data_IF_082554065370
#
_entry.id   IF_082554065370
#
_cell.length_a   1.000
_cell.length_b   1.000
_cell.length_c   1.000
_cell.angle_alpha   90.00
_cell.angle_beta   90.00
_cell.angle_gamma   90.00
#
_symmetry.space_group_name_H-M   'P 1'
#
loop_
_entity.id
_entity.type
_entity.pdbx_description
1 polymer ?
#
# COMPACT_ATOMS: atom_id res chain seq x y z
N UNK A 1 -41.40 -9.57 13.55
CA UNK A 1 -39.93 -9.94 14.90
C UNK A 1 -39.36 -10.41 14.47
N UNK A 2 -38.37 -10.58 12.88
CA UNK A 2 -37.31 -12.06 12.85
C UNK A 2 -36.34 -11.15 13.41
N UNK A 3 -35.32 -11.57 14.54
CA UNK A 3 -34.30 -10.80 14.55
C UNK A 3 -33.24 -11.81 13.49
N UNK A 4 -32.26 -11.08 12.41
CA UNK A 4 -31.04 -11.18 11.34
C UNK A 4 -30.28 -10.67 12.40
N UNK A 5 -29.25 -12.16 12.97
CA UNK A 5 -28.36 -11.83 13.65
C UNK A 5 -27.01 -11.72 12.43
N UNK A 6 -26.46 -10.99 13.37
CA UNK A 6 -24.79 -10.10 12.54
C UNK A 6 -24.23 -10.96 11.79
N UNK A 7 -24.35 -11.24 10.23
CA UNK A 7 -22.74 -12.35 9.89
C UNK A 7 -21.51 -11.59 10.18
N UNK A 8 -21.08 -12.64 10.83
CA UNK A 8 -19.42 -12.46 11.37
C UNK A 8 -18.86 -12.35 10.04
N UNK A 9 -17.83 -11.27 10.14
CA UNK A 9 -17.30 -11.12 9.16
C UNK A 9 -16.27 -12.46 9.48
N UNK A 10 -15.85 -12.85 8.35
CA UNK A 10 -15.15 -14.34 8.58
C UNK A 10 -13.55 -13.66 8.76
N UNK A 11 -12.53 -13.17 10.03
CA UNK A 11 -11.36 -12.59 9.99
C UNK A 11 -10.42 -13.34 8.98
N UNK A 12 -9.91 -13.56 7.57
CA UNK A 12 -8.81 -13.91 6.91
C UNK A 12 -7.93 -14.33 8.07
N UNK A 13 -7.99 -15.68 7.75
CA UNK A 13 -7.19 -16.42 9.08
C UNK A 13 -5.52 -16.02 8.56
N UNK A 14 -5.13 -15.69 9.64
CA UNK A 14 -3.56 -15.51 9.71
C UNK A 14 -2.54 -16.78 8.64
N UNK A 15 -3.22 -17.96 8.62
CA UNK A 15 -3.21 -19.56 8.69
C UNK A 15 -2.40 -19.44 7.19
N UNK A 16 -3.21 -18.18 5.97
CA UNK A 16 -2.19 -18.31 4.70
C UNK A 16 -1.17 -17.95 4.62
N UNK A 17 -1.20 -16.49 5.34
CA UNK A 17 -0.17 -15.36 5.51
C UNK A 17 1.40 -16.88 6.14
N UNK A 18 0.85 -17.96 6.77
CA UNK A 18 2.35 -18.34 8.06
C UNK A 18 2.45 -19.62 6.90
N UNK A 19 1.20 -20.21 6.11
CA UNK A 19 1.39 -21.18 4.93
C UNK A 19 2.18 -20.54 3.78
N UNK A 20 2.48 -19.71 3.32
CA UNK A 20 2.61 -18.70 2.47
C UNK A 20 4.43 -18.79 2.49
N UNK A 21 4.75 -18.32 4.16
CA UNK A 21 5.65 -18.25 4.82
C UNK A 21 6.60 -19.50 4.74
N UNK A 22 5.62 -20.83 5.14
CA UNK A 22 5.93 -21.56 5.73
C UNK A 22 6.74 -22.49 4.50
N UNK A 23 5.70 -22.55 2.90
CA UNK A 23 5.87 -22.63 1.61
C UNK A 23 7.39 -21.95 1.38
N UNK A 24 7.98 -20.78 1.40
CA UNK A 24 8.47 -20.06 1.10
C UNK A 24 10.18 -20.44 1.89
N UNK A 25 9.84 -20.64 2.75
CA UNK A 25 10.69 -21.55 3.50
C UNK A 25 11.36 -22.51 3.17
N UNK A 26 10.06 -23.51 2.90
CA UNK A 26 10.97 -25.08 2.60
C UNK A 26 11.46 -24.84 1.14
N UNK A 27 10.57 -24.01 0.15
CA UNK A 27 11.46 -23.98 -1.22
C UNK A 27 12.89 -23.23 -0.81
N UNK A 28 13.37 -22.62 0.22
CA UNK A 28 14.34 -22.16 0.24
C UNK A 28 15.37 -22.83 0.67
N UNK A 29 14.83 -23.84 1.74
CA UNK A 29 15.48 -25.03 2.17
C UNK A 29 15.70 -25.89 1.34
N UNK A 30 14.78 -26.35 0.37
CA UNK A 30 15.24 -27.25 -0.50
C UNK A 30 15.93 -26.93 -1.48
N UNK A 31 15.92 -25.67 -2.18
CA UNK A 31 17.11 -25.05 -3.00
C UNK A 31 18.36 -24.69 -2.00
N UNK A 32 18.73 -24.89 -1.07
CA UNK A 32 19.86 -24.98 -0.19
C UNK A 32 20.70 -26.22 -0.30
N UNK A 33 19.57 -27.00 -0.24
CA UNK A 33 19.53 -28.64 -0.03
C UNK A 33 20.08 -29.39 -1.38
N UNK A 34 19.57 -28.91 -2.58
CA UNK A 34 19.98 -29.28 -3.54
C UNK A 34 20.58 -28.52 -5.05
N UNK A 35 21.13 -26.91 -4.06
CA UNK A 35 21.98 -26.46 -4.63
C UNK A 35 23.16 -27.20 -4.87
N UNK A 36 23.83 -26.33 -5.73
CA UNK A 36 25.00 -26.90 -6.39
C UNK A 36 25.97 -26.04 -4.67
N UNK A 37 27.21 -27.14 -4.68
CA UNK A 37 28.40 -26.75 -4.11
C UNK A 37 28.64 -25.31 -3.34
N UNK A 38 28.56 -24.47 -4.64
CA UNK A 38 28.93 -23.08 -4.69
C UNK A 38 27.85 -22.24 -3.91
N UNK A 39 26.53 -22.52 -3.48
CA UNK A 39 25.64 -22.13 -3.42
C UNK A 39 25.76 -22.66 -1.42
N UNK A 40 26.13 -23.33 -1.01
CA UNK A 40 26.10 -23.44 0.16
C UNK A 40 27.51 -23.40 0.68
N UNK A 41 28.74 -22.84 -0.09
CA UNK A 41 29.91 -22.55 0.15
C UNK A 41 29.91 -20.83 0.49
N UNK A 42 28.92 -20.55 -0.02
CA UNK A 42 28.77 -18.64 -0.22
C UNK A 42 27.58 -18.58 1.50
N UNK A 43 27.20 -19.52 1.85
CA UNK A 43 26.39 -19.15 2.77
C UNK A 43 27.50 -19.51 4.19
N UNK A 44 28.72 -20.15 4.05
CA UNK A 44 29.83 -19.90 5.31
C UNK A 44 30.75 -18.80 5.82
N UNK A 45 30.75 -18.34 4.05
CA UNK A 45 31.17 -17.26 4.88
C UNK A 45 30.60 -15.70 4.99
N UNK A 46 31.15 -15.19 6.06
CA UNK A 46 30.55 -13.86 6.95
C UNK A 46 30.68 -12.71 6.41
N UNK A 47 31.63 -12.56 5.08
CA UNK A 47 31.77 -10.67 4.23
C UNK A 47 30.54 -11.28 3.23
N UNK A 48 30.06 -12.52 2.85
CA UNK A 48 29.04 -12.68 2.09
C UNK A 48 28.09 -12.11 2.83
N UNK A 49 27.68 -13.35 3.95
CA UNK A 49 26.64 -12.88 4.27
C UNK A 49 26.10 -11.49 4.89
N UNK A 50 27.24 -10.75 5.34
CA UNK A 50 27.15 -9.29 5.84
C UNK A 50 26.61 -8.44 4.29
N UNK A 51 27.62 -8.80 4.02
CA UNK A 51 27.38 -7.90 2.55
C UNK A 51 26.28 -8.27 1.32
N UNK A 52 25.42 -9.30 1.13
CA UNK A 52 23.94 -9.77 0.51
C UNK A 52 22.93 -10.29 1.21
N UNK A 53 23.17 -10.20 2.67
CA UNK A 53 21.73 -10.72 3.73
C UNK A 53 21.53 -9.63 4.48
N UNK A 54 22.64 -9.53 5.27
CA UNK A 54 22.69 -8.46 6.64
C UNK A 54 22.59 -7.01 6.49
N UNK A 55 23.15 -6.59 5.63
CA UNK A 55 23.41 -5.13 5.70
C UNK A 55 22.34 -4.34 4.02
N UNK A 56 21.56 -4.85 3.38
CA UNK A 56 20.65 -5.21 2.72
C UNK A 56 19.44 -4.79 3.61
N UNK A 57 19.31 -5.76 4.60
CA UNK A 57 17.86 -6.03 5.15
C UNK A 57 18.16 -4.82 6.46
N UNK A 58 19.02 -4.86 6.53
CA UNK A 58 19.24 -3.30 7.54
C UNK A 58 18.93 -2.33 7.04
N UNK A 59 19.32 -1.78 5.95
CA UNK A 59 19.03 -0.72 5.12
C UNK A 59 17.26 -0.77 4.99
N UNK A 60 17.22 -1.70 4.45
CA UNK A 60 15.75 -1.97 3.91
C UNK A 60 14.58 -1.82 5.42
N UNK A 61 15.28 -2.56 6.28
CA UNK A 61 14.34 -1.91 7.98
C UNK A 61 14.38 -0.79 8.51
N UNK A 62 15.82 -0.20 8.19
CA UNK A 62 15.81 1.65 8.18
C UNK A 62 14.99 2.20 7.58
N UNK A 63 14.97 2.00 6.77
CA UNK A 63 14.34 2.74 5.50
C UNK A 63 12.67 2.69 5.66
N UNK A 64 12.17 1.47 5.95
CA UNK A 64 10.99 0.83 6.09
C UNK A 64 10.26 1.59 7.47
N UNK A 65 10.96 1.48 8.36
CA UNK A 65 10.92 2.20 9.51
C UNK A 65 10.95 3.71 9.45
N UNK A 66 11.45 4.73 8.50
CA UNK A 66 11.41 6.04 8.73
C UNK A 66 9.78 6.02 7.86
N UNK A 67 9.88 5.40 6.62
CA UNK A 67 8.60 5.55 6.35
C UNK A 67 7.33 5.19 6.95
N UNK A 68 7.30 3.85 7.84
CA UNK A 68 6.33 3.98 8.31
C UNK A 68 6.04 5.27 9.82
N UNK A 69 7.02 6.01 10.11
CA UNK A 69 6.99 6.84 10.72
C UNK A 69 6.89 8.21 10.46
N UNK A 70 6.93 8.70 9.18
CA UNK A 70 6.89 9.25 8.30
C UNK A 70 5.26 9.37 7.95
N UNK A 71 4.58 8.64 7.61
CA UNK A 71 3.05 8.47 7.62
C UNK A 71 2.42 8.35 8.64
N UNK A 72 2.90 8.13 9.87
CA UNK A 72 2.11 8.40 11.15
C UNK A 72 2.07 9.86 11.66
N UNK A 73 3.32 10.58 11.72
CA UNK A 73 3.32 11.96 11.68
C UNK A 73 2.33 12.42 11.40
N UNK A 74 2.31 12.34 9.58
CA UNK A 74 1.45 12.90 8.53
C UNK A 74 0.11 13.01 9.16
N UNK A 75 -0.65 11.48 9.44
CA UNK A 75 -1.48 11.01 9.89
C UNK A 75 -2.06 11.46 11.20
N UNK A 76 -1.26 12.09 12.37
CA UNK A 76 -0.99 12.55 13.41
C UNK A 76 -0.90 14.23 13.63
N UNK A 77 -0.88 14.49 12.52
CA UNK A 77 -0.29 15.99 12.43
C UNK A 77 -1.90 16.78 12.26
N UNK A 78 -2.82 16.06 11.99
CA UNK A 78 -4.43 16.61 12.06
C UNK A 78 -4.20 16.99 10.29
N UNK A 79 -3.28 17.00 9.59
CA UNK A 79 -3.05 17.72 8.07
C UNK A 79 -4.71 17.15 7.20
N UNK A 80 -5.62 16.19 7.93
CA UNK A 80 -6.48 15.51 7.11
C UNK A 80 -7.83 16.80 7.24
N UNK A 81 -7.47 18.11 8.64
CA UNK A 81 -8.72 19.40 8.48
C UNK A 81 -8.24 19.72 7.48
N UNK A 82 -7.24 20.14 7.08
CA UNK A 82 -6.54 20.93 5.59
C UNK A 82 -6.64 20.58 4.20
N UNK A 83 -7.27 18.90 4.36
CA UNK A 83 -7.57 18.31 3.39
C UNK A 83 -8.81 18.13 2.91
N UNK A 84 -9.79 19.08 3.57
CA UNK A 84 -11.01 18.76 3.40
C UNK A 84 -11.48 20.37 2.82
N UNK A 85 -10.66 21.11 2.82
CA UNK A 85 -10.68 22.22 2.62
C UNK A 85 -10.13 22.06 0.43
N UNK A 86 -9.44 21.47 0.69
CA UNK A 86 -9.33 21.17 -0.92
C UNK A 86 -10.70 19.92 -1.68
N UNK A 87 -11.30 18.84 -0.84
CA UNK A 87 -12.27 18.24 -0.88
C UNK A 87 -13.51 18.79 -1.80
N UNK A 88 -13.55 20.22 -0.51
CA UNK A 88 -15.24 20.74 -0.98
C UNK A 88 -15.27 20.79 -2.08
N UNK A 89 -14.30 21.89 -3.19
CA UNK A 89 -14.62 21.84 -4.79
C UNK A 89 -14.92 20.83 -5.15
N UNK A 90 -13.94 19.67 -5.05
CA UNK A 90 -13.73 18.15 -5.84
C UNK A 90 -15.06 17.42 -5.58
N UNK A 91 -15.73 17.57 -4.37
CA UNK A 91 -16.97 16.99 -4.30
C UNK A 91 -18.59 18.02 -5.12
N UNK A 92 -17.97 18.96 -4.55
CA UNK A 92 -18.72 20.09 -5.22
C UNK A 92 -19.34 20.06 -7.09
N UNK A 93 -18.07 20.04 -7.41
CA UNK A 93 -18.05 19.97 -8.78
C UNK A 93 -18.39 18.43 -9.45
N UNK A 94 -18.07 17.39 -8.56
CA UNK A 94 -18.25 16.31 -9.05
C UNK A 94 -19.83 16.12 -8.71
N UNK A 95 -20.92 16.77 -8.03
CA UNK A 95 -22.36 16.77 -7.91
C UNK A 95 -22.30 15.52 -6.72
N UNK A 96 -21.52 15.37 -5.55
CA UNK A 96 -21.31 14.59 -4.54
C UNK A 96 -21.48 14.78 -3.46
N UNK A 97 -22.56 14.24 -3.30
CA UNK A 97 -23.12 14.13 -1.35
C UNK A 97 -21.96 14.34 -0.28
N UNK A 98 -22.83 15.08 0.67
CA UNK A 98 -21.58 15.29 1.96
C UNK A 98 -21.09 13.77 2.62
N UNK A 99 -22.01 12.72 2.51
CA UNK A 99 -21.52 11.33 3.37
C UNK A 99 -20.46 11.01 2.28
N UNK A 100 -20.41 11.37 1.02
CA UNK A 100 -19.31 11.45 -0.24
C UNK A 100 -18.19 12.06 0.59
N UNK A 101 -18.05 13.00 1.09
CA UNK A 101 -17.24 13.92 1.10
C UNK A 101 -16.75 13.38 2.63
N UNK A 102 -17.41 13.39 3.13
CA UNK A 102 -16.87 12.58 4.71
C UNK A 102 -16.03 11.39 4.43
N UNK A 103 -16.31 10.51 3.82
CA UNK A 103 -16.16 9.01 3.96
C UNK A 103 -14.53 9.67 3.09
N UNK A 104 -14.25 10.46 1.91
CA UNK A 104 -13.10 10.87 1.53
C UNK A 104 -12.11 11.52 2.27
N UNK A 105 -12.29 11.96 3.15
CA UNK A 105 -11.53 12.65 3.76
C UNK A 105 -11.21 11.96 4.80
N UNK A 106 -12.11 11.26 5.24
CA UNK A 106 -11.75 10.05 6.39
C UNK A 106 -10.95 8.96 5.94
N UNK A 107 -10.85 8.41 4.45
CA UNK A 107 -10.26 7.72 3.80
C UNK A 107 -8.62 8.20 3.55
N UNK A 108 -8.07 9.29 4.15
CA UNK A 108 -6.64 9.90 4.45
C UNK A 108 -6.35 9.52 6.07
N UNK A 109 -7.11 9.12 6.54
CA UNK A 109 -6.76 8.55 7.90
C UNK A 109 -7.06 7.01 8.01
N UNK A 110 -8.03 6.41 7.55
CA UNK A 110 -8.60 4.86 7.44
C UNK A 110 -9.39 4.64 6.25
N UNK A 111 -8.77 3.94 5.35
CA UNK A 111 -9.79 3.33 3.83
C UNK A 111 -10.22 2.49 5.00
N UNK A 112 -10.52 1.47 5.36
CA UNK A 112 -11.47 0.89 6.22
C UNK A 112 -12.58 1.10 6.99
N UNK A 113 -12.33 2.27 7.86
CA UNK A 113 -13.81 3.77 8.61
C UNK A 113 -14.00 4.06 7.69
N UNK A 114 -13.53 4.56 6.12
CA UNK A 114 -14.09 5.17 5.02
C UNK A 114 -15.07 4.77 4.43
N UNK A 115 -14.80 3.23 3.80
CA UNK A 115 -15.58 2.07 3.40
C UNK A 115 -16.47 1.83 4.73
N UNK A 116 -16.70 1.55 5.97
CA UNK A 116 -17.96 1.15 6.81
C UNK A 116 -18.71 2.64 6.54
N UNK A 117 -17.92 3.42 6.91
CA UNK A 117 -18.98 4.84 7.03
C UNK A 117 -19.95 5.12 5.30
N UNK A 118 -19.51 4.75 4.42
CA UNK A 118 -19.92 4.81 3.29
C UNK A 118 -21.20 3.45 3.29
N UNK A 119 -20.99 2.73 4.02
CA UNK A 119 -22.12 1.69 4.18
C UNK A 119 -23.03 1.93 4.51
N UNK A 120 -22.41 2.60 6.07
CA UNK A 120 -23.97 3.19 7.19
C UNK A 120 -24.65 4.64 6.35
N UNK A 121 -23.67 5.37 6.07
CA UNK A 121 -24.71 6.34 4.95
C UNK A 121 -25.40 5.90 3.93
N UNK A 122 -25.31 4.48 3.01
CA UNK A 122 -26.28 3.82 2.57
C UNK A 122 -27.38 3.13 2.71
N UNK A 123 -27.68 2.57 3.83
CA UNK A 123 -28.31 2.18 4.98
C UNK A 123 -28.95 2.71 5.38
N UNK A 124 -28.58 4.41 5.99
CA UNK A 124 -29.28 5.36 6.34
C UNK A 124 -30.29 5.91 5.50
N UNK A 125 -30.26 5.64 4.21
CA UNK A 125 -30.64 6.18 2.72
C UNK A 125 -30.05 7.57 2.47
N UNK A 126 -29.04 8.07 3.08
CA UNK A 126 -28.40 9.45 2.93
C UNK A 126 -27.41 9.07 1.38
N UNK A 127 -27.30 8.04 1.09
CA UNK A 127 -26.08 7.49 -0.24
C UNK A 127 -27.26 6.73 -1.29
N UNK A 128 -27.07 6.74 -2.46
CA UNK A 128 -27.08 5.52 -3.23
C UNK A 128 -26.19 4.62 -3.67
N UNK A 129 -26.75 3.71 -4.53
CA UNK A 129 -25.91 2.77 -4.79
C UNK A 129 -24.72 3.30 -5.74
N UNK A 130 -25.40 4.30 -6.61
CA UNK A 130 -23.81 5.03 -7.71
C UNK A 130 -23.07 5.85 -6.56
N UNK A 131 -23.84 6.41 -5.40
CA UNK A 131 -22.74 7.55 -5.11
C UNK A 131 -21.89 7.08 -4.25
N UNK A 132 -22.07 5.42 -3.42
CA UNK A 132 -21.75 4.78 -2.96
C UNK A 132 -20.60 3.94 -3.58
N UNK A 133 -20.50 3.51 -4.59
CA UNK A 133 -19.37 3.21 -5.56
C UNK A 133 -18.53 4.14 -6.31
N UNK A 134 -19.12 5.40 -6.57
CA UNK A 134 -18.15 5.95 -6.58
C UNK A 134 -17.00 7.10 -6.19
N UNK A 135 -17.74 7.15 -5.00
CA UNK A 135 -16.78 7.61 -4.15
C UNK A 135 -15.81 6.62 -3.31
N UNK A 136 -16.51 4.62 -2.94
CA UNK A 136 -15.69 4.36 -2.88
C UNK A 136 -13.95 4.11 -3.92
N UNK A 137 -14.77 4.36 -5.54
CA UNK A 137 -13.21 4.67 -5.99
C UNK A 137 -12.66 5.49 -6.14
N UNK A 138 -13.17 6.93 -5.75
CA UNK A 138 -12.40 8.09 -5.41
C UNK A 138 -11.50 7.74 -3.93
N UNK A 139 -12.02 7.19 -3.35
CA UNK A 139 -11.22 6.78 -1.91
C UNK A 139 -9.73 6.43 -2.48
N UNK A 140 -9.83 5.79 -3.52
CA UNK A 140 -8.34 5.32 -4.12
C UNK A 140 -7.44 6.44 -3.86
N UNK A 141 -7.62 7.83 -4.11
CA UNK A 141 -6.62 8.93 -4.42
C UNK A 141 -6.11 9.11 -2.60
N UNK A 142 -7.02 8.96 -1.60
CA UNK A 142 -6.42 9.27 -0.35
C UNK A 142 -5.69 7.75 -0.19
N UNK A 143 -6.03 6.88 -0.07
CA UNK A 143 -5.11 5.50 -0.15
C UNK A 143 -4.16 5.33 -0.68
N UNK A 144 -3.85 5.82 -1.69
CA UNK A 144 -2.57 6.51 -2.36
C UNK A 144 -1.71 7.10 -1.97
N UNK A 145 -1.96 8.34 -1.08
CA UNK A 145 -0.89 9.18 -0.41
C UNK A 145 -0.90 8.48 1.02
N UNK A 146 -1.65 7.92 1.56
CA UNK A 146 -1.89 7.09 2.83
C UNK A 146 -0.71 6.12 2.99
N UNK A 147 -0.47 5.50 1.66
CA UNK A 147 0.35 4.64 1.54
C UNK A 147 1.86 5.01 0.98
N UNK A 148 2.01 6.02 0.34
CA UNK A 148 2.96 6.70 -0.24
C UNK A 148 4.15 6.89 0.41
N UNK A 149 3.68 7.35 1.76
CA UNK A 149 5.76 7.50 2.40
C UNK A 149 6.29 5.86 2.53
N UNK A 150 5.49 5.06 2.73
CA UNK A 150 5.73 3.65 2.97
C UNK A 150 6.89 3.10 1.57
N UNK A 151 5.32 3.19 0.82
CA UNK A 151 5.83 2.19 -0.67
C UNK A 151 7.25 3.55 -1.23
N UNK A 152 7.41 4.78 -1.14
CA UNK A 152 8.20 5.36 -1.36
C UNK A 152 9.65 5.26 -0.74
N UNK A 153 9.86 4.84 0.33
CA UNK A 153 11.39 4.08 1.22
C UNK A 153 11.36 2.76 0.90
N UNK A 154 10.46 1.78 0.59
CA UNK A 154 10.88 0.37 0.15
C UNK A 154 10.74 0.52 -1.39
N UNK A 155 10.23 1.16 -2.04
CA UNK A 155 10.65 1.11 -3.77
C UNK A 155 11.88 2.02 -4.72
N UNK A 156 11.98 2.95 -4.22
CA UNK A 156 13.51 4.03 -4.43
C UNK A 156 14.46 2.91 -3.78
N UNK A 157 14.55 2.54 -2.56
CA UNK A 157 16.11 1.83 -2.82
C UNK A 157 16.02 0.74 -3.16
N UNK A 158 15.24 -0.22 -3.90
CA UNK A 158 15.51 -1.13 -4.39
C UNK A 158 15.55 -0.45 -6.22
N UNK A 159 14.80 -0.17 -6.65
CA UNK A 159 14.47 0.07 -7.86
C UNK A 159 15.34 1.31 -8.31
N UNK A 160 15.63 2.20 -7.35
CA UNK A 160 16.54 3.71 -7.82
C UNK A 160 15.64 4.55 -9.03
N UNK A 161 16.12 4.76 -9.70
CA UNK A 161 15.39 5.31 -11.09
C UNK A 161 14.39 5.00 -11.68
N UNK A 162 14.47 3.58 -11.55
CA UNK A 162 12.93 3.07 -11.95
C UNK A 162 11.58 3.18 -11.39
N UNK A 163 12.77 3.10 -9.87
CA UNK A 163 11.65 3.17 -8.97
C UNK A 163 10.81 4.49 -8.77
N UNK A 164 11.46 5.30 -9.14
CA UNK A 164 11.06 7.45 -8.88
C UNK A 164 10.42 6.99 -10.12
N UNK A 165 10.71 6.59 -11.50
CA UNK A 165 9.69 6.31 -12.66
C UNK A 165 8.08 5.90 -12.21
N UNK A 166 8.00 4.98 -11.84
CA UNK A 166 6.96 4.16 -11.06
C UNK A 166 6.06 4.66 -10.27
N UNK A 167 6.83 5.65 -9.24
CA UNK A 167 5.89 6.42 -8.52
C UNK A 167 5.19 7.90 -9.23
N UNK A 168 6.18 8.36 -9.97
CA UNK A 168 5.63 8.95 -10.35
C UNK A 168 4.42 8.86 -11.47
N UNK A 169 4.45 7.72 -12.11
CA UNK A 169 3.55 7.39 -13.30
C UNK A 169 2.34 6.57 -12.43
N UNK A 170 2.65 6.53 -11.43
CA UNK A 170 1.41 5.81 -10.50
C UNK A 170 0.52 7.05 -9.85
N UNK A 171 1.17 8.28 -9.67
CA UNK A 171 0.65 9.24 -9.19
C UNK A 171 -0.12 9.87 -10.03
N UNK A 172 0.52 10.30 -10.93
CA UNK A 172 -0.26 10.87 -12.16
C UNK A 172 -1.46 10.01 -12.65
N UNK A 173 -1.20 8.64 -12.87
CA UNK A 173 -2.46 7.72 -12.94
C UNK A 173 -3.94 7.73 -12.15
N UNK A 174 -3.58 7.95 -10.88
CA UNK A 174 -4.36 8.00 -9.74
C UNK A 174 -4.80 9.84 -9.47
N UNK A 175 -4.35 10.74 -10.36
CA UNK A 175 -5.00 11.91 -10.59
C UNK A 175 -5.55 12.35 -11.74
N UNK A 176 -5.39 11.41 -12.42
CA UNK A 176 -5.94 11.35 -14.07
C UNK A 176 -7.42 10.28 -13.97
N UNK A 177 -7.42 9.26 -13.37
CA UNK A 177 -8.56 8.44 -12.55
C UNK A 177 -9.30 9.43 -11.56
N UNK A 178 -8.44 10.11 -10.70
CA UNK A 178 -9.80 10.61 -10.07
C UNK A 178 -10.23 11.84 -10.86
N UNK A 179 -9.65 12.31 -11.60
CA UNK A 179 -10.38 13.61 -12.18
C UNK A 179 -11.48 13.18 -13.41
N UNK A 180 -11.54 12.03 -13.87
CA UNK A 180 -12.41 11.14 -15.10
C UNK A 180 -13.37 10.73 -14.21
N UNK A 181 -13.34 10.11 -12.69
CA UNK A 181 -14.19 9.75 -12.24
C UNK A 181 -15.14 10.32 -11.52
N UNK A 182 -14.70 11.88 -11.04
CA UNK A 182 -15.28 13.00 -10.91
C UNK A 182 -15.98 14.02 -12.03
N UNK A 183 -15.39 13.69 -12.85
CA UNK A 183 -15.88 14.44 -13.93
C UNK A 183 -17.12 13.43 -14.69
N UNK A 184 -17.01 12.04 -14.19
CA UNK A 184 -18.47 11.09 -14.66
C UNK A 184 -19.29 11.37 -13.67
N UNK A 185 -18.74 11.58 -12.73
CA UNK A 185 -19.63 11.84 -10.97
C UNK A 185 -20.63 13.07 -11.54
N UNK A 186 -20.38 14.10 -12.31
CA UNK A 186 -20.87 15.17 -12.26
C UNK A 186 -22.02 15.07 -13.43
N UNK A 187 -21.36 14.22 -14.54
CA UNK A 187 -22.71 13.99 -15.66
C UNK A 187 -23.40 12.68 -15.38
N UNK A 188 -23.54 11.88 -13.95
CA UNK A 188 -23.92 10.98 -13.74
C UNK A 188 -24.72 11.13 -12.43
N UNK A 189 -24.80 12.22 -11.60
CA UNK A 189 -25.42 12.58 -10.64
C UNK A 189 -26.06 13.67 -10.71
N UNK A 190 -27.41 13.84 -10.02
CA UNK A 190 -27.75 15.40 -10.09
C UNK A 190 -27.33 16.37 -8.96
N UNK A 191 -27.46 17.45 -9.01
CA UNK A 191 -26.44 18.11 -8.25
C UNK A 191 -27.57 18.48 -6.50
N UNK A 192 -26.65 18.12 -5.80
CA UNK A 192 -27.27 18.52 -4.51
C UNK A 192 -26.69 19.62 -3.74
N UNK A 193 -27.39 20.30 -2.65
CA UNK A 193 -26.48 21.12 -1.40
C UNK A 193 -26.20 20.66 -0.86
N UNK A 194 -24.90 20.99 -1.07
CA UNK A 194 -23.70 20.32 0.31
C UNK A 194 -23.61 21.23 1.52
N UNK A 195 -24.36 20.40 2.79
CA UNK A 195 -23.72 20.88 4.16
C UNK A 195 -22.94 20.37 4.81
N UNK A 196 -21.65 20.39 3.91
CA UNK A 196 -20.73 20.16 4.52
C UNK A 196 -20.48 20.83 5.89
N UNK A 197 -20.85 19.63 7.25
CA UNK A 197 -19.85 19.92 8.71
C UNK A 197 -18.77 19.66 8.74
N UNK A 198 -17.94 20.73 8.94
CA UNK A 198 -16.18 20.29 9.43
C UNK A 198 -16.49 19.58 10.61
N UNK A 199 -15.93 18.09 10.48
CA UNK A 199 -15.58 17.16 11.92
C UNK A 199 -14.39 18.18 12.62
N UNK A 200 -14.39 19.12 13.52
CA UNK A 200 -13.26 19.49 13.95
C UNK A 200 -12.75 18.15 14.96
N UNK A 201 -11.94 17.76 14.21
CA UNK A 201 -11.32 16.20 15.07
C UNK A 201 -10.26 16.98 16.30
N UNK A 202 -10.72 16.82 17.56
CA UNK A 202 -10.39 17.22 18.65
C UNK A 202 -8.47 16.70 18.59
N UNK A 203 -7.58 17.77 18.79
CA UNK A 203 -6.26 17.27 18.43
C UNK A 203 -5.97 16.27 19.74
N UNK A 204 -5.40 15.62 19.98
CA UNK A 204 -5.03 14.27 20.64
C UNK A 204 -3.82 14.82 20.80
N UNK A 205 -3.21 15.13 22.49
CA UNK A 205 -2.13 16.17 22.98
C UNK A 205 -1.28 14.71 22.55
N UNK A 206 0.33 15.44 22.01
CA UNK A 206 1.62 14.64 21.61
C UNK A 206 1.84 13.48 22.08
N UNK A 207 1.94 13.54 23.32
CA UNK A 207 2.00 12.36 24.10
C UNK A 207 1.09 10.93 24.02
N UNK A 208 -0.13 11.20 23.79
CA UNK A 208 -1.10 10.02 23.68
C UNK A 208 -0.71 9.39 22.07
N UNK A 209 -0.44 10.34 20.95
CA UNK A 209 -0.11 10.27 19.74
C UNK A 209 1.21 9.27 19.52
N UNK A 210 1.84 10.07 20.16
CA UNK A 210 3.78 8.75 20.41
C UNK A 210 3.47 7.97 21.06
N UNK A 211 2.40 7.34 22.00
CA UNK A 211 2.49 6.55 22.79
C UNK A 211 1.71 4.96 22.19
N UNK A 212 0.42 6.10 20.89
CA UNK A 212 -0.34 4.74 20.38
C UNK A 212 0.60 4.57 19.23
N UNK A 213 1.02 5.59 18.49
CA UNK A 213 1.93 5.38 17.43
C UNK A 213 3.01 4.54 17.38
N UNK A 214 3.39 4.07 18.70
CA UNK A 214 4.86 3.63 19.34
C UNK A 214 4.27 2.18 18.37
N UNK A 215 3.67 1.75 19.49
CA UNK A 215 2.61 0.54 19.19
C UNK A 215 2.35 -0.33 18.37
N UNK A 216 1.44 0.83 17.55
CA UNK A 216 1.18 0.95 15.75
C UNK A 216 1.95 0.04 15.18
N UNK A 217 3.25 0.69 15.18
CA UNK A 217 4.41 1.45 14.15
C UNK A 217 5.10 -0.37 14.51
N UNK A 218 5.32 -0.29 15.28
CA UNK A 218 5.89 -2.26 15.96
C UNK A 218 5.26 -3.30 15.51
N UNK A 219 4.18 -3.23 15.83
CA UNK A 219 3.07 -4.42 15.09
C UNK A 219 2.86 -4.24 13.60
N UNK A 220 3.18 -2.97 13.11
CA UNK A 220 3.00 -3.10 11.25
C UNK A 220 4.57 -2.88 10.72
N UNK A 221 5.92 -2.87 11.69
CA UNK A 221 6.75 -3.24 11.14
C UNK A 221 7.19 -4.44 10.89
N UNK A 222 6.81 -5.21 12.33
CA UNK A 222 6.86 -6.40 12.78
C UNK A 222 6.37 -7.50 11.33
N UNK A 223 4.90 -7.10 10.64
CA UNK A 223 4.20 -7.65 10.15
C UNK A 223 4.86 -7.53 8.62
N UNK A 224 5.15 -6.43 8.51
CA UNK A 224 6.03 -5.85 6.64
C UNK A 224 7.61 -7.35 7.05
N UNK A 225 8.21 -7.22 7.94
CA UNK A 225 9.61 -7.71 8.09
C UNK A 225 8.87 -9.21 7.58
N UNK A 226 8.18 -10.16 8.88
CA UNK A 226 7.70 -11.28 8.53
C UNK A 226 7.49 -11.67 7.12
N UNK A 227 7.25 -10.70 6.16
CA UNK A 227 6.81 -10.36 4.55
C UNK A 227 8.42 -10.39 3.99
N UNK A 228 9.00 -9.00 4.45
CA UNK A 228 10.21 -8.70 3.45
C UNK A 228 11.01 -9.82 3.56
N UNK A 229 11.37 -10.38 4.97
CA UNK A 229 12.62 -11.20 5.08
C UNK A 229 12.80 -12.42 4.21
N UNK A 230 11.53 -13.73 4.15
CA UNK A 230 11.63 -14.78 3.75
C UNK A 230 11.81 -14.46 1.80
N UNK A 231 11.21 -13.12 1.55
CA UNK A 231 10.90 -13.20 0.23
C UNK A 231 12.51 -12.17 -0.31
N UNK A 232 13.03 -12.10 0.60
CA UNK A 232 14.33 -11.24 0.22
C UNK A 232 14.87 -12.30 -0.18
N UNK A 233 15.19 -13.56 1.19
CA UNK A 233 16.08 -15.10 1.37
C UNK A 233 15.64 -15.29 -0.21
N UNK A 234 14.21 -15.55 -0.16
CA UNK A 234 14.16 -16.72 -1.83
C UNK A 234 14.49 -15.99 -2.91
N UNK A 235 14.90 -14.60 -3.52
CA UNK A 235 15.04 -13.92 -4.23
C UNK A 235 16.61 -13.90 -4.05
N UNK A 236 17.08 -14.19 -2.99
CA UNK A 236 18.65 -13.99 -2.57
C UNK A 236 19.33 -15.57 -3.39
N UNK A 237 18.53 -16.52 -2.88
CA UNK A 237 18.56 -17.78 -2.98
C UNK A 237 18.33 -18.20 -4.70
N UNK A 238 17.60 -17.72 -5.67
CA UNK A 238 17.22 -18.11 -6.96
C UNK A 238 18.20 -16.93 -7.64
N UNK A 239 18.63 -15.88 -7.07
CA UNK A 239 20.13 -14.84 -7.58
C UNK A 239 21.46 -15.40 -7.79
N UNK A 240 21.75 -16.62 -6.55
CA UNK A 240 22.69 -17.04 -6.38
C UNK A 240 22.73 -18.49 -6.99
N UNK A 241 21.30 -19.14 -7.86
CA UNK A 241 21.12 -20.51 -8.87
C UNK A 241 21.33 -19.68 -10.18
N UNK A 242 21.75 -18.87 -10.82
CA UNK A 242 21.72 -18.24 -11.57
C UNK A 242 20.85 -17.75 -12.51
N UNK A 243 19.18 -18.10 -12.10
CA UNK A 243 18.26 -18.14 -12.61
C UNK A 243 17.87 -16.42 -12.74
N UNK A 244 18.28 -15.55 -12.92
CA UNK A 244 18.06 -14.30 -13.11
C UNK A 244 19.66 -14.34 -14.18
N UNK A 245 20.48 -14.45 -14.31
CA UNK A 245 21.07 -14.71 -15.81
C UNK A 245 20.88 -15.42 -17.17
N UNK A 246 19.97 -16.78 -16.64
CA UNK A 246 19.54 -17.54 -17.52
C UNK A 246 17.89 -17.02 -17.97
N UNK A 247 16.99 -16.17 -17.02
CA UNK A 247 16.41 -15.47 -17.77
C UNK A 247 16.36 -14.07 -18.73
N UNK A 248 17.81 -13.64 -18.65
CA UNK A 248 18.04 -12.54 -19.07
C UNK A 248 18.50 -13.09 -20.47
N UNK A 249 19.21 -14.61 -20.49
CA UNK A 249 19.71 -14.62 -21.94
C UNK A 249 18.16 -15.46 -22.65
N UNK A 250 17.37 -16.06 -21.93
CA UNK A 250 16.29 -16.26 -23.01
C UNK A 250 15.50 -14.84 -23.25
N UNK A 251 15.26 -14.01 -22.40
CA UNK A 251 14.62 -12.82 -23.19
C UNK A 251 15.42 -11.91 -24.12
N UNK A 252 16.89 -12.09 -23.72
CA UNK A 252 17.87 -11.44 -24.79
C UNK A 252 17.68 -11.76 -25.98
N UNK A 253 17.76 -13.55 -25.60
CA UNK A 253 17.47 -14.40 -27.48
C UNK A 253 16.22 -14.21 -27.87
N UNK A 254 14.86 -13.91 -27.46
CA UNK A 254 13.78 -13.73 -27.78
C UNK A 254 13.53 -12.38 -28.39
N UNK A 255 14.15 -11.51 -27.72
CA UNK A 255 13.98 -10.21 -28.32
C UNK A 255 14.84 -9.68 -29.51
N UNK A 256 16.04 -10.32 -30.00
CA UNK A 256 16.30 -10.15 -31.00
C UNK A 256 15.91 -10.33 -31.92
N UNK A 257 14.70 -11.15 -32.02
CA UNK A 257 14.32 -11.37 -33.13
C UNK A 257 12.87 -10.24 -33.15
N UNK A 258 12.70 -9.10 -32.12
CA UNK A 258 12.13 -7.93 -32.49
C UNK A 258 13.21 -6.58 -32.28
N UNK A 259 13.19 -6.16 -33.48
CA UNK A 259 13.87 -4.89 -33.22
C UNK A 259 13.74 -4.08 -32.54
N UNK A 260 14.60 -4.32 -30.97
CA UNK A 260 14.75 -3.31 -29.95
C UNK A 260 16.11 -3.70 -29.88
N UNK A 261 17.15 -2.47 -29.60
CA UNK A 261 18.59 -2.83 -28.93
C UNK A 261 18.56 -2.65 -27.81
N UNK A 262 18.87 -3.62 -27.16
CA UNK A 262 19.11 -3.74 -26.06
C UNK A 262 20.56 -2.99 -25.40
N UNK A 263 20.39 -2.28 -25.72
CA UNK A 263 22.08 -1.19 -24.85
C UNK A 263 21.68 -0.21 -24.08
N UNK A 264 21.38 -0.40 -22.79
CA UNK A 264 21.64 0.45 -21.40
C UNK A 264 21.85 -0.61 -20.02
#
# INVERSE_FOLDING_TARGET
MTSETPKHKKKKSPWLLYGILAALLLLALLVFYFGSPTVSSSFKDPVFLWKRLFKPLLRMTLLISLGLIAGQVIEASGWTGRLSAIVRPLMRWGHLPDGSGASFTTAFVSGTAAQAMLVTFHEEGGLTRKEVILTSLLNGLPAYFLHLPTTFFIILPLAGQAGLLYLVLTLIATLLRTAGLVTFSRFSLAPRVLKMAAEERERKPWRVVIEETWQKFLKRLQRIMLLVVPVYLVIMLVSQLGFFSWLRLKLAGGLTSTVVPVEA
#
